data_IF_599036318714
#
_entry.id   IF_599036318714
#
_cell.length_a   1.000
_cell.length_b   1.000
_cell.length_c   1.000
_cell.angle_alpha   90.00
_cell.angle_beta   90.00
_cell.angle_gamma   90.00
#
_symmetry.space_group_name_H-M   'P 1'
#
loop_
_entity.id
_entity.type
_entity.pdbx_description
1 polymer ?
#
# COMPACT_ATOMS: atom_id res chain seq x y z
N UNK A 1 0.48 -11.14 -11.37
CA UNK A 1 1.15 -11.54 -10.46
C UNK A 1 2.25 -11.46 -10.39
N UNK A 2 3.04 -10.19 -9.90
CA UNK A 2 4.39 -9.63 -10.15
C UNK A 2 5.29 -11.14 -9.74
N UNK A 3 6.42 -11.20 -10.67
CA UNK A 3 7.22 -12.84 -11.01
C UNK A 3 8.43 -12.03 -10.72
N UNK A 4 9.79 -12.63 -9.67
CA UNK A 4 10.14 -12.22 -9.16
C UNK A 4 11.91 -12.16 -9.86
N UNK A 5 12.67 -11.72 -8.65
CA UNK A 5 13.25 -11.77 -7.79
C UNK A 5 14.17 -10.06 -7.61
N UNK A 6 13.77 -8.92 -6.95
CA UNK A 6 13.17 -8.91 -5.53
C UNK A 6 12.20 -7.73 -5.30
N UNK A 7 11.41 -7.19 -5.78
CA UNK A 7 10.28 -6.18 -6.22
C UNK A 7 8.86 -6.55 -5.67
N UNK A 8 8.61 -5.96 -4.09
CA UNK A 8 7.03 -5.69 -4.49
C UNK A 8 6.40 -5.29 -5.60
N UNK A 9 4.52 -5.52 -6.04
CA UNK A 9 4.75 -4.18 -7.01
C UNK A 9 4.53 -3.27 -7.44
N UNK A 10 4.27 -2.83 -8.26
CA UNK A 10 4.04 -1.13 -8.16
C UNK A 10 2.71 -1.19 -8.81
N UNK A 11 2.15 0.26 -8.39
CA UNK A 11 0.55 0.58 -8.40
C UNK A 11 0.88 0.24 -9.84
N UNK A 12 -1.04 -0.30 -10.17
CA UNK A 12 -1.56 -0.26 -11.43
C UNK A 12 -1.30 -2.18 -11.67
N UNK A 13 -0.19 -2.79 -11.03
CA UNK A 13 0.18 -4.13 -11.37
C UNK A 13 -0.74 -5.15 -10.74
N UNK A 14 -1.08 -6.48 -11.16
CA UNK A 14 -1.76 -7.11 -11.20
C UNK A 14 -1.02 -8.13 -9.14
N UNK A 15 -2.26 -8.13 -8.06
CA UNK A 15 -1.97 -8.58 -7.37
C UNK A 15 -3.37 -9.26 -6.54
N UNK A 16 -2.81 -10.05 -5.88
CA UNK A 16 -3.84 -11.58 -5.05
C UNK A 16 -4.08 -10.83 -3.85
N UNK A 17 -3.32 -10.42 -2.88
CA UNK A 17 -3.30 -9.14 -1.77
C UNK A 17 -2.62 -8.27 -1.51
N UNK A 18 -2.88 -7.43 -0.58
CA UNK A 18 -2.23 -6.27 0.04
C UNK A 18 -0.10 -6.92 -0.02
N UNK A 19 -0.03 -7.94 0.44
CA UNK A 19 1.14 -8.43 1.16
C UNK A 19 1.90 -8.52 -0.68
N UNK A 20 1.01 -8.45 -1.90
CA UNK A 20 2.26 -8.78 -3.23
C UNK A 20 2.30 -6.99 -3.53
N UNK A 21 2.14 -6.01 -3.24
CA UNK A 21 1.91 -4.53 -3.59
C UNK A 21 3.02 -4.00 -2.21
N UNK A 22 3.64 -2.90 -2.97
CA UNK A 22 4.89 -2.12 -2.52
C UNK A 22 3.87 -1.02 -1.23
N UNK A 23 2.39 -0.90 -1.59
CA UNK A 23 1.60 -0.04 -1.19
C UNK A 23 1.15 -0.71 0.14
N UNK A 24 1.07 -2.09 0.26
CA UNK A 24 0.10 -3.07 1.10
C UNK A 24 -1.03 -2.98 0.86
N UNK A 25 -1.45 -2.32 -0.68
CA UNK A 25 -2.98 -2.07 -0.89
C UNK A 25 -3.49 -2.89 -2.17
N UNK A 26 -4.25 -3.95 -2.46
CA UNK A 26 -4.51 -4.58 -3.34
C UNK A 26 -6.63 -4.51 -3.21
N UNK A 27 -6.70 -3.75 -4.73
CA UNK A 27 -8.05 -2.96 -4.57
C UNK A 27 -8.23 -4.06 -6.21
N UNK A 28 -9.21 -4.65 -6.04
CA UNK A 28 -10.06 -4.97 -7.44
C UNK A 28 -9.43 -5.58 -8.12
N UNK A 29 -7.74 -6.44 -7.87
CA UNK A 29 -6.87 -7.05 -8.23
C UNK A 29 -5.50 -6.42 -8.47
N UNK A 30 -5.36 -5.00 -8.51
CA UNK A 30 -4.32 -4.32 -8.68
C UNK A 30 -3.99 -3.80 -7.58
N UNK A 31 -2.48 -3.26 -7.17
CA UNK A 31 -1.65 -2.33 -6.36
C UNK A 31 -2.12 -0.81 -6.53
N UNK A 32 -2.99 -0.62 -5.69
CA UNK A 32 -3.19 0.92 -5.44
C UNK A 32 -2.27 2.21 -4.92
N UNK A 33 -2.26 2.98 -5.33
CA UNK A 33 -1.04 4.17 -4.67
C UNK A 33 -1.20 3.97 -3.16
N UNK A 34 -0.96 4.12 -2.16
CA UNK A 34 -1.36 4.09 -0.88
C UNK A 34 -1.86 5.86 -0.43
N UNK A 35 -2.61 5.82 0.37
CA UNK A 35 -3.40 6.95 0.95
C UNK A 35 -4.03 7.06 2.42
N UNK A 36 -3.90 7.94 2.77
CA UNK A 36 -3.90 8.31 4.37
C UNK A 36 -5.36 8.03 4.44
N UNK A 37 -6.18 7.37 3.67
CA UNK A 37 -7.27 6.97 3.91
C UNK A 37 -7.80 5.63 3.74
N UNK A 38 -6.92 4.80 3.71
CA UNK A 38 -6.64 3.75 2.42
C UNK A 38 -7.09 2.21 3.64
N UNK A 39 -6.86 2.48 5.34
CA UNK A 39 -7.25 1.76 6.27
C UNK A 39 -6.14 0.83 6.26
N UNK A 40 -5.20 1.04 5.63
CA UNK A 40 -3.58 0.19 5.71
C UNK A 40 -2.45 0.77 6.29
N UNK A 41 -2.23 0.77 7.81
CA UNK A 41 -0.76 1.52 7.90
C UNK A 41 0.57 1.36 6.96
N UNK A 42 0.67 2.10 6.33
CA UNK A 42 1.81 1.69 5.42
C UNK A 42 2.45 3.35 4.84
N UNK A 43 3.65 3.21 4.04
CA UNK A 43 4.08 4.39 3.57
C UNK A 43 5.45 5.67 5.03
N UNK A 44 5.39 4.49 6.16
CA UNK A 44 5.76 5.77 6.81
C UNK A 44 4.83 6.10 7.43
N UNK A 45 3.60 6.16 7.60
CA UNK A 45 2.60 6.43 8.04
C UNK A 45 2.33 5.81 10.02
N UNK A 46 2.53 6.54 10.92
CA UNK A 46 2.69 6.20 12.65
C UNK A 46 1.95 5.87 13.19
N UNK A 47 0.25 5.46 12.62
CA UNK A 47 -0.66 4.69 12.67
C UNK A 47 -1.10 3.94 11.50
N UNK A 48 -2.46 3.78 11.47
CA UNK A 48 -3.42 3.29 10.09
C UNK A 48 -3.99 4.82 9.75
N UNK A 49 -3.48 5.25 8.89
CA UNK A 49 -3.95 6.78 8.37
C UNK A 49 -3.78 8.04 8.59
N UNK A 50 -2.71 7.58 9.54
CA UNK A 50 -2.44 8.73 10.65
C UNK A 50 -0.88 9.20 10.95
N UNK A 51 -0.70 10.16 11.67
CA UNK A 51 0.78 10.83 11.95
C UNK A 51 1.50 11.64 10.39
N UNK A 52 2.75 11.86 10.65
CA UNK A 52 3.46 11.68 9.45
C UNK A 52 3.33 10.18 8.35
N UNK A 53 3.56 10.30 7.13
CA UNK A 53 3.05 12.29 6.23
C UNK A 53 1.61 12.33 6.10
N UNK A 54 0.65 12.11 6.93
CA UNK A 54 -0.78 11.96 6.27
C UNK A 54 -1.37 13.69 6.88
N UNK A 55 -0.26 14.31 7.75
CA UNK A 55 -1.07 15.73 8.44
C UNK A 55 -1.64 15.54 9.25
N UNK A 56 -2.01 14.59 9.58
CA UNK A 56 -3.20 14.16 10.71
C UNK A 56 -2.70 13.50 11.91
N UNK A 57 -3.30 14.05 13.20
CA UNK A 57 -2.52 13.52 14.72
C UNK A 57 -3.44 12.31 14.48
N UNK A 58 -2.04 11.37 15.34
CA UNK A 58 -2.67 10.37 16.01
C UNK A 58 -1.88 10.22 17.45
#
# INVERSE_FOLDING_TARGET
>A
MCKNPPKLCADGKGCKSGADCQSNVCWAGACQAPTCTDGVQNQGEAGIDCGEPCDTDC
#
